data_IF_268150083999
#
_entry.id   IF_268150083999
#
_cell.length_a   1.000
_cell.length_b   1.000
_cell.length_c   1.000
_cell.angle_alpha   90.00
_cell.angle_beta   90.00
_cell.angle_gamma   90.00
#
_symmetry.space_group_name_H-M   'P 1'
#
loop_
_entity.id
_entity.type
_entity.pdbx_description
1 polymer ?
#
# COMPACT_ATOMS: atom_id res chain seq x y z
N UNK A 1 -4.01 7.95 22.33
CA UNK A 1 -2.70 8.59 21.19
C UNK A 1 -3.66 8.12 20.16
N UNK A 2 -4.22 9.65 19.51
CA UNK A 2 -4.41 9.12 17.99
C UNK A 2 -3.75 8.37 17.24
N UNK A 3 -4.13 8.54 15.72
CA UNK A 3 -3.54 7.87 14.63
C UNK A 3 -2.02 8.66 14.57
N UNK A 4 -2.42 10.09 14.90
CA UNK A 4 -1.62 11.14 14.33
C UNK A 4 0.11 10.76 15.11
N UNK A 5 -0.27 10.66 16.49
CA UNK A 5 0.81 10.60 17.10
C UNK A 5 1.34 9.09 17.11
N UNK A 6 0.66 8.15 17.04
CA UNK A 6 1.39 6.74 17.12
C UNK A 6 2.26 6.05 16.02
N UNK A 7 2.10 6.69 14.81
CA UNK A 7 3.43 6.85 13.76
C UNK A 7 4.76 7.51 14.15
N UNK A 8 4.87 8.46 14.49
CA UNK A 8 6.26 9.40 15.19
C UNK A 8 6.79 8.60 16.23
N UNK A 9 5.92 8.31 17.42
CA UNK A 9 5.75 7.61 18.33
C UNK A 9 6.68 6.12 18.04
N UNK A 10 6.27 5.48 17.52
CA UNK A 10 6.28 4.15 16.60
C UNK A 10 8.08 4.37 16.03
N UNK A 11 8.71 5.60 15.59
CA UNK A 11 9.58 5.66 14.53
C UNK A 11 10.93 5.63 15.72
N UNK A 12 10.52 6.89 16.39
CA UNK A 12 11.43 7.44 17.57
C UNK A 12 11.70 5.77 18.54
N UNK A 13 10.84 4.45 18.71
CA UNK A 13 10.70 3.64 19.47
C UNK A 13 11.90 2.40 18.72
N UNK A 14 10.91 2.23 17.80
CA UNK A 14 11.75 1.18 16.63
C UNK A 14 11.90 1.70 15.36
N UNK A 15 12.40 2.80 15.17
CA UNK A 15 13.19 2.98 14.02
C UNK A 15 14.10 1.34 13.30
N UNK A 16 15.10 0.70 14.12
CA UNK A 16 15.28 -0.55 13.46
C UNK A 16 14.57 -1.39 12.34
N UNK A 17 13.12 -1.27 12.69
CA UNK A 17 12.07 -2.14 12.46
C UNK A 17 11.54 -1.26 11.10
N UNK A 18 11.93 -0.26 10.63
CA UNK A 18 11.26 0.44 9.34
C UNK A 18 12.98 0.36 8.66
N UNK A 19 12.32 -0.28 7.53
CA UNK A 19 13.36 -0.88 6.35
C UNK A 19 12.88 0.21 5.21
N UNK A 20 13.98 1.21 4.79
CA UNK A 20 13.21 1.71 3.60
C UNK A 20 13.70 1.40 2.50
N UNK A 21 12.44 1.63 1.39
CA UNK A 21 11.67 1.00 0.24
C UNK A 21 12.87 0.96 -0.88
N UNK A 22 13.52 2.14 -0.60
CA UNK A 22 15.07 1.86 -1.54
C UNK A 22 16.21 0.82 -1.14
N UNK A 23 16.13 0.56 0.17
CA UNK A 23 16.87 -0.46 0.46
C UNK A 23 16.22 -1.93 0.73
N UNK A 24 14.88 -1.97 0.66
CA UNK A 24 13.98 -3.13 -0.14
C UNK A 24 14.69 -3.44 -1.63
N UNK A 25 13.92 -2.40 -2.91
CA UNK A 25 14.22 -2.57 -3.59
C UNK A 25 15.96 -3.41 -4.15
N UNK A 26 16.37 -2.24 -3.65
CA UNK A 26 18.22 -2.85 -4.25
C UNK A 26 18.31 -4.53 -3.62
N UNK A 27 18.05 -4.92 -2.89
CA UNK A 27 18.35 -6.17 -2.61
C UNK A 27 17.38 -6.77 -3.39
N UNK A 28 16.52 -6.77 -3.38
CA UNK A 28 15.51 -7.84 -4.53
C UNK A 28 16.35 -8.18 -6.00
N UNK A 29 16.63 -6.65 -6.68
CA UNK A 29 17.83 -6.36 -7.96
C UNK A 29 18.70 -6.80 -7.67
N UNK A 30 19.29 -7.01 -6.11
CA UNK A 30 20.63 -7.67 -6.06
C UNK A 30 20.72 -9.52 -6.27
N UNK A 31 19.55 -9.36 -5.95
CA UNK A 31 19.43 -11.29 -6.68
C UNK A 31 18.74 -11.62 -7.30
N UNK A 32 18.16 -10.72 -8.30
CA UNK A 32 17.67 -11.01 -9.54
C UNK A 32 18.73 -10.45 -10.34
N UNK A 33 19.92 -9.69 -10.16
CA UNK A 33 21.05 -9.93 -11.21
C UNK A 33 21.98 -10.92 -11.07
N UNK A 34 21.69 -12.15 -9.68
CA UNK A 34 22.56 -13.17 -9.76
C UNK A 34 21.63 -14.47 -9.87
N UNK A 35 20.11 -14.49 -9.83
CA UNK A 35 19.16 -15.38 -10.60
C UNK A 35 18.19 -15.44 -11.51
N UNK A 36 18.69 -15.50 -12.59
CA UNK A 36 18.10 -15.30 -13.83
C UNK A 36 16.70 -16.01 -14.10
N UNK A 37 16.15 -16.25 -12.86
CA UNK A 37 14.97 -16.98 -13.00
C UNK A 37 14.16 -15.98 -11.49
N UNK A 38 13.14 -15.10 -11.77
CA UNK A 38 12.62 -14.04 -10.81
C UNK A 38 11.90 -15.30 -9.83
N UNK A 39 11.01 -16.04 -9.96
CA UNK A 39 10.62 -17.25 -8.92
C UNK A 39 11.18 -17.90 -8.06
N UNK A 40 12.47 -18.05 -8.18
CA UNK A 40 13.74 -17.84 -7.06
C UNK A 40 14.18 -17.39 -5.60
N UNK A 41 14.30 -15.67 -6.85
CA UNK A 41 14.38 -14.69 -5.60
C UNK A 41 13.30 -14.55 -4.44
N UNK A 42 14.37 -15.31 -3.38
CA UNK A 42 13.39 -15.32 -1.71
C UNK A 42 13.37 -14.02 -1.32
N UNK A 43 14.89 -12.57 -1.15
CA UNK A 43 14.49 -11.84 -0.72
C UNK A 43 12.92 -11.01 -0.94
N UNK A 44 12.26 -11.39 0.29
CA UNK A 44 10.98 -10.60 0.83
C UNK A 44 10.08 -10.82 -0.53
N UNK A 45 10.60 -11.74 -0.15
CA UNK A 45 9.30 -13.05 -0.92
C UNK A 45 7.80 -13.20 0.00
N UNK A 46 6.74 -12.44 -0.36
CA UNK A 46 5.87 -11.76 0.27
C UNK A 46 4.75 -13.10 0.06
N UNK A 47 3.91 -13.79 0.78
CA UNK A 47 2.76 -15.21 -0.42
C UNK A 47 1.44 -14.09 -0.38
N UNK A 48 1.16 -12.91 0.56
CA UNK A 48 -0.43 -13.24 0.84
C UNK A 48 0.40 -10.80 0.71
N UNK A 49 -0.98 -10.52 -0.04
CA UNK A 49 -0.86 -8.55 0.21
C UNK A 49 -2.05 -8.51 0.16
N UNK A 50 -2.40 -8.27 1.37
CA UNK A 50 -3.95 -7.64 1.62
C UNK A 50 -3.28 -5.76 1.86
N UNK A 51 -4.68 -5.75 1.23
CA UNK A 51 -5.05 -4.29 0.79
C UNK A 51 -6.18 -3.20 1.64
N UNK A 52 -6.61 -2.42 2.35
CA UNK A 52 -7.61 -1.72 2.54
C UNK A 52 -8.02 -0.56 2.28
N UNK A 53 -9.14 -0.85 1.12
CA UNK A 53 -9.16 -0.08 -0.05
C UNK A 53 -9.71 1.22 0.14
N UNK A 54 -10.46 1.34 1.37
CA UNK A 54 -10.99 2.54 1.68
C UNK A 54 -9.99 4.02 2.32
N UNK A 55 -8.62 3.47 2.71
CA UNK A 55 -7.70 4.40 2.51
C UNK A 55 -7.42 4.82 1.30
N UNK A 56 -7.18 4.38 0.23
CA UNK A 56 -7.24 4.57 -0.68
C UNK A 56 -8.09 5.43 -1.73
N UNK A 57 -9.62 4.97 -1.59
CA UNK A 57 -10.16 6.07 -1.99
C UNK A 57 -10.67 7.14 -1.52
N UNK A 58 -10.81 7.30 -0.13
CA UNK A 58 -10.86 8.10 0.85
C UNK A 58 -9.29 9.29 -0.24
N UNK A 59 -7.79 8.51 0.41
CA UNK A 59 -6.74 9.73 -0.22
C UNK A 59 -7.03 10.33 -1.62
N UNK A 60 -7.66 9.63 -2.81
CA UNK A 60 -7.54 9.98 -3.81
C UNK A 60 -8.73 10.58 -4.40
N UNK A 61 -10.07 10.91 -3.56
CA UNK A 61 -10.94 11.41 -3.91
C UNK A 61 -10.88 12.82 -2.89
N UNK A 62 -10.23 12.88 -1.82
CA UNK A 62 -9.67 14.42 -1.19
C UNK A 62 -8.44 15.19 -2.11
N UNK A 63 -8.07 14.75 -3.40
CA UNK A 63 -7.12 15.14 -4.08
C UNK A 63 -7.83 15.45 -5.52
N UNK A 64 -9.25 14.79 -5.72
CA UNK A 64 -10.15 15.20 -6.58
C UNK A 64 -10.82 16.63 -6.30
N UNK A 65 -11.28 16.71 -5.02
CA UNK A 65 -11.97 17.21 -4.55
C UNK A 65 -11.12 19.28 -4.22
N UNK A 66 -10.21 19.09 -4.70
CA UNK A 66 -9.65 20.81 -4.91
C UNK A 66 -10.24 21.75 -5.60
N UNK A 67 -11.59 21.52 -5.37
CA UNK A 67 -11.93 23.05 -6.16
C UNK A 67 -13.73 23.09 -5.12
N UNK A 68 -13.88 24.20 -5.11
CA UNK A 68 -15.45 24.39 -4.83
C UNK A 68 -16.18 23.89 -5.66
N UNK A 69 -16.99 23.11 -5.39
CA UNK A 69 -18.54 23.01 -6.33
C UNK A 69 -18.09 21.91 -7.69
N UNK A 70 -17.11 21.23 -7.69
CA UNK A 70 -17.31 20.46 -8.30
C UNK A 70 -17.87 18.92 -8.19
N UNK A 71 -18.03 18.05 -8.45
CA UNK A 71 -18.19 16.52 -8.33
C UNK A 71 -17.29 15.80 -8.70
N UNK A 72 -16.78 15.08 -7.67
CA UNK A 72 -15.38 14.28 -8.26
C UNK A 72 -15.47 13.27 -9.18
N UNK A 73 -15.03 13.57 -10.28
CA UNK A 73 -14.57 12.60 -11.01
C UNK A 73 -13.94 11.69 -10.97
N UNK A 74 -15.40 10.04 -10.42
CA UNK A 74 -14.71 8.63 -10.30
C UNK A 74 -14.25 7.69 -10.90
N UNK A 75 -13.69 8.33 -12.55
CA UNK A 75 -12.92 7.61 -13.37
C UNK A 75 -11.53 7.75 -12.85
N UNK A 76 -11.05 9.10 -12.33
CA UNK A 76 -9.87 9.34 -12.04
C UNK A 76 -9.87 9.36 -10.98
N UNK A 77 -10.50 8.68 -9.78
CA UNK A 77 -10.35 8.44 -8.91
C UNK A 77 -10.08 7.50 -8.90
N UNK A 78 -10.84 6.36 -9.58
CA UNK A 78 -10.64 4.79 -9.73
C UNK A 78 -9.45 4.65 -10.45
N UNK A 79 -8.58 5.03 -11.63
CA UNK A 79 -7.05 5.11 -12.37
C UNK A 79 -5.97 5.65 -11.47
N UNK A 80 -6.22 6.33 -10.20
CA UNK A 80 -5.50 6.86 -9.36
C UNK A 80 -5.05 5.48 -8.05
N UNK A 81 -6.84 5.12 -7.88
CA UNK A 81 -6.48 4.04 -6.99
C UNK A 81 -6.20 2.59 -8.07
N UNK A 82 -6.20 2.29 -8.80
CA UNK A 82 -5.64 1.36 -10.01
C UNK A 82 -4.35 1.29 -9.46
N UNK A 83 -3.45 2.55 -10.46
CA UNK A 83 -2.13 2.89 -9.97
C UNK A 83 -1.63 2.75 -8.82
N UNK A 84 -2.06 2.85 -7.53
CA UNK A 84 -1.56 3.22 -6.69
C UNK A 84 -1.37 1.29 -6.64
N UNK A 85 -2.47 0.70 -6.41
CA UNK A 85 -2.86 -0.75 -6.37
C UNK A 85 -1.35 -1.38 -6.78
N UNK A 86 -1.04 -0.89 -8.47
CA UNK A 86 0.01 -1.97 -9.63
C UNK A 86 0.87 -1.27 -8.29
N UNK A 87 1.24 0.00 -7.86
CA UNK A 87 2.50 0.17 -7.64
C UNK A 87 3.24 -0.67 -6.14
N UNK A 88 2.38 -0.91 -5.55
CA UNK A 88 2.64 -1.93 -4.11
C UNK A 88 2.41 -3.58 -4.78
N UNK A 89 1.89 -3.82 -6.18
CA UNK A 89 2.00 -5.03 -6.37
C UNK A 89 3.11 -5.05 -6.80
N UNK A 90 3.71 -4.51 -7.59
CA UNK A 90 5.07 -4.42 -7.67
C UNK A 90 5.79 -4.39 -7.10
N UNK A 91 5.80 -3.59 -6.04
CA UNK A 91 6.79 -3.58 -4.64
C UNK A 91 6.78 -5.30 -4.10
N UNK A 92 6.02 -5.47 -3.40
CA UNK A 92 5.46 -6.43 -2.78
C UNK A 92 5.40 -7.73 -3.37
N UNK A 93 5.23 -8.14 -4.40
CA UNK A 93 5.29 -9.39 -5.38
C UNK A 93 4.26 -10.47 -4.28
N UNK A 94 3.15 -10.44 -4.47
CA UNK A 94 2.68 -11.80 -3.34
C UNK A 94 2.51 -12.91 -4.63
N UNK A 95 2.76 -13.97 -3.66
CA UNK A 95 2.61 -15.30 -4.82
C UNK A 95 1.88 -16.23 -4.65
N UNK A 96 0.96 -16.03 -3.49
CA UNK A 96 -0.54 -16.48 -3.38
C UNK A 96 -1.67 -15.95 -3.57
N UNK A 97 -1.68 -14.62 -2.71
CA UNK A 97 -2.78 -14.13 -2.51
C UNK A 97 -2.73 -12.60 -2.61
N UNK A 98 -3.39 -11.97 -3.46
CA UNK A 98 -3.53 -10.58 -3.32
C UNK A 98 -5.57 -10.05 -2.82
N UNK A 99 -5.37 -9.58 -1.68
CA UNK A 99 -6.96 -9.43 -0.77
C UNK A 99 -7.27 -7.90 -1.08
N UNK A 100 -7.77 -7.64 -1.85
CA UNK A 100 -8.36 -6.36 -1.72
C UNK A 100 -9.77 -6.12 -1.09
N UNK A 101 -9.84 -5.21 0.11
CA UNK A 101 -10.77 -5.18 1.12
C UNK A 101 -11.19 -4.03 0.93
N UNK A 102 -13.07 -4.36 0.53
CA UNK A 102 -13.49 -3.07 0.80
C UNK A 102 -14.10 -3.24 2.39
N UNK A 103 -14.33 -2.20 3.13
CA UNK A 103 -15.21 -2.32 4.28
C UNK A 103 -16.65 -2.64 3.81
N UNK A 104 -17.31 -3.65 4.19
CA UNK A 104 -18.86 -3.44 4.18
C UNK A 104 -19.48 -2.67 5.27
N UNK A 105 -20.96 -3.51 6.16
CA UNK A 105 -21.94 -2.79 6.92
C UNK A 105 -21.10 -3.07 8.55
N UNK A 106 -20.41 -2.08 8.73
CA UNK A 106 -19.74 -2.36 10.30
C UNK A 106 -20.80 -2.42 11.31
N UNK A 107 -20.18 -2.64 12.76
CA UNK A 107 -20.51 -3.50 13.93
C UNK A 107 -21.42 -1.86 14.67
N UNK A 108 -22.44 -1.69 15.91
CA UNK A 108 -22.81 -0.45 16.11
C UNK A 108 -21.66 0.24 16.79
N UNK A 109 -20.83 -0.66 17.29
CA UNK A 109 -19.13 0.51 18.12
C UNK A 109 -18.77 0.62 17.47
N UNK A 110 -18.75 0.57 15.93
CA UNK A 110 -17.86 1.14 14.45
C UNK A 110 -18.23 2.65 14.39
N UNK A 111 -19.82 2.11 13.98
CA UNK A 111 -20.48 3.39 13.64
C UNK A 111 -20.84 4.58 14.12
#
# INVERSE_FOLDING_TARGET
>A
MGVPGLFPWFRENFSSKIIPLEKYRKAYEEEISANDDPTQVTAHAWDCLHLDLNGFIHGSAAKEIHGAGKEPDLEKIFARVCEAIEGLVKIVRPRKLLNLCMDGVAPRAKM
#
